data_IF_778915957739
#
_entry.id   IF_778915957739
#
_cell.length_a   1.000
_cell.length_b   1.000
_cell.length_c   1.000
_cell.angle_alpha   90.00
_cell.angle_beta   90.00
_cell.angle_gamma   90.00
#
_symmetry.space_group_name_H-M   'P 1'
#
loop_
_entity.id
_entity.type
_entity.pdbx_description
1 polymer ?
#
# COMPACT_ATOMS: atom_id res chain seq x y z
N UNK A 1 22.87 -30.84 61.02
CA UNK A 1 21.85 -29.90 60.53
C UNK A 1 21.00 -31.17 59.69
N UNK A 2 19.78 -31.01 59.88
CA UNK A 2 18.96 -32.35 59.43
C UNK A 2 18.39 -32.27 58.30
N UNK A 3 18.52 -33.10 56.92
CA UNK A 3 17.82 -33.23 55.96
C UNK A 3 17.14 -32.57 55.94
N UNK A 4 16.00 -33.26 56.63
CA UNK A 4 14.04 -32.97 56.46
C UNK A 4 13.95 -31.39 56.93
N UNK A 5 15.32 -30.34 57.91
CA UNK A 5 15.19 -28.92 57.65
C UNK A 5 15.29 -28.30 56.38
N UNK A 6 16.56 -29.05 55.43
CA UNK A 6 16.58 -28.25 54.12
C UNK A 6 15.77 -28.29 53.14
N UNK A 7 15.05 -29.71 53.00
CA UNK A 7 14.06 -30.02 52.16
C UNK A 7 12.82 -28.52 52.64
N UNK A 8 12.55 -29.04 53.92
CA UNK A 8 11.50 -28.03 53.95
C UNK A 8 11.62 -26.34 53.60
N UNK A 9 12.98 -25.98 53.62
CA UNK A 9 13.70 -24.92 53.33
C UNK A 9 13.80 -24.61 51.74
N UNK A 10 13.77 -25.80 51.33
CA UNK A 10 13.81 -25.54 49.58
C UNK A 10 12.29 -25.67 49.27
N UNK A 11 11.88 -26.49 49.83
CA UNK A 11 9.87 -26.39 49.55
C UNK A 11 9.27 -24.71 49.37
N UNK A 12 9.67 -24.09 50.77
CA UNK A 12 9.26 -22.83 50.96
C UNK A 12 10.05 -21.62 49.84
N UNK A 13 11.09 -22.06 49.45
CA UNK A 13 11.51 -21.02 48.61
C UNK A 13 10.45 -21.62 47.20
N UNK A 14 10.12 -22.46 46.71
CA UNK A 14 9.38 -22.83 45.70
C UNK A 14 7.96 -22.41 45.64
N UNK A 15 7.72 -21.93 46.92
CA UNK A 15 6.34 -21.93 46.68
C UNK A 15 5.92 -19.87 47.11
N UNK A 16 7.16 -19.16 46.75
CA UNK A 16 7.56 -18.13 47.13
C UNK A 16 7.24 -17.24 45.56
N UNK A 17 7.15 -17.98 44.48
CA UNK A 17 7.53 -17.69 43.21
C UNK A 17 6.47 -17.47 42.31
N UNK A 18 5.32 -17.04 42.97
CA UNK A 18 4.05 -16.97 42.34
C UNK A 18 3.68 -15.14 42.56
N UNK A 19 4.31 -14.15 42.21
CA UNK A 19 3.96 -13.01 42.30
C UNK A 19 2.75 -12.76 41.15
N UNK A 20 1.89 -12.57 42.15
CA UNK A 20 0.47 -11.62 41.13
C UNK A 20 0.85 -11.21 39.97
N UNK A 21 0.87 -11.82 39.11
CA UNK A 21 0.82 -11.18 37.57
C UNK A 21 -0.64 -10.60 37.40
N UNK A 22 -0.50 -9.21 37.67
CA UNK A 22 -1.98 -8.44 37.81
C UNK A 22 -2.04 -8.70 36.28
N UNK A 23 -2.51 -9.44 35.74
CA UNK A 23 -2.91 -9.05 34.20
C UNK A 23 -3.73 -8.13 34.27
N UNK A 24 -3.60 -6.92 33.04
CA UNK A 24 -4.44 -5.78 33.14
C UNK A 24 -5.87 -6.34 32.33
N UNK A 25 -6.98 -6.43 33.67
CA UNK A 25 -8.54 -6.84 33.41
C UNK A 25 -8.99 -6.20 32.42
N UNK A 26 -9.16 -5.51 31.14
CA UNK A 26 -9.77 -5.58 30.60
C UNK A 26 -11.43 -5.36 31.30
N UNK A 27 -12.14 -4.06 31.28
CA UNK A 27 -13.55 -4.68 32.31
C UNK A 27 -14.43 -4.29 30.78
N UNK A 28 -14.74 -5.05 30.05
CA UNK A 28 -15.55 -4.36 29.42
C UNK A 28 -16.78 -4.08 29.77
N UNK A 29 -17.80 -4.22 30.85
CA UNK A 29 -18.54 -4.00 31.15
C UNK A 29 -18.27 -1.98 31.89
N UNK A 30 -17.17 -1.44 32.05
CA UNK A 30 -16.73 -0.38 31.80
C UNK A 30 -16.54 0.56 31.37
N UNK A 31 -16.54 -0.31 29.64
CA UNK A 31 -16.04 0.71 28.45
C UNK A 31 -17.46 1.11 28.25
N UNK A 32 -17.84 2.82 29.00
CA UNK A 32 -18.32 3.98 28.37
C UNK A 32 -18.94 3.78 26.89
N UNK A 33 -20.09 3.49 26.32
CA UNK A 33 -19.55 3.64 24.87
C UNK A 33 -19.57 5.16 24.66
N UNK A 34 -18.77 5.19 23.49
CA UNK A 34 -17.92 6.05 23.19
C UNK A 34 -19.11 6.98 22.97
N UNK A 35 -19.09 8.14 23.60
CA UNK A 35 -20.14 8.88 23.53
C UNK A 35 -19.83 9.39 21.69
N UNK A 36 -20.75 9.05 21.45
CA UNK A 36 -20.63 9.39 19.90
C UNK A 36 -19.41 11.09 19.82
N UNK A 37 -18.53 10.73 19.36
CA UNK A 37 -17.59 12.11 19.51
C UNK A 37 -18.44 13.20 18.90
N UNK A 38 -18.87 14.13 19.54
CA UNK A 38 -19.91 15.20 19.35
C UNK A 38 -19.03 15.80 17.98
N UNK A 39 -19.79 15.61 16.96
CA UNK A 39 -18.95 16.17 16.03
C UNK A 39 -19.06 17.65 15.98
N UNK A 40 -18.17 18.33 17.07
CA UNK A 40 -17.68 19.15 17.13
C UNK A 40 -17.36 19.96 15.48
N UNK A 41 -17.88 20.94 15.15
CA UNK A 41 -17.31 21.74 13.70
C UNK A 41 -16.21 22.00 13.56
N UNK A 42 -15.33 21.61 14.79
CA UNK A 42 -13.91 22.11 14.67
C UNK A 42 -13.03 21.02 14.16
N UNK A 43 -13.31 20.00 12.75
CA UNK A 43 -13.05 19.48 11.70
C UNK A 43 -11.34 20.26 11.80
N UNK A 44 -11.05 21.31 11.87
CA UNK A 44 -9.85 21.74 11.48
C UNK A 44 -8.91 21.56 12.55
N UNK A 45 -9.36 21.16 13.56
CA UNK A 45 -8.26 21.38 14.80
C UNK A 45 -7.37 19.99 15.54
N UNK A 46 -8.62 18.92 14.40
CA UNK A 46 -7.86 17.33 14.93
C UNK A 46 -6.74 17.32 13.67
N UNK A 47 -5.45 16.37 13.94
CA UNK A 47 -4.54 15.76 13.37
C UNK A 47 -5.17 15.40 11.67
N UNK A 48 -4.65 15.94 10.81
CA UNK A 48 -4.50 15.86 9.38
C UNK A 48 -4.21 14.22 9.36
N UNK A 49 -5.03 12.97 9.21
CA UNK A 49 -5.13 12.07 8.65
C UNK A 49 -4.45 11.31 7.51
N UNK A 50 -3.74 11.30 7.00
CA UNK A 50 -2.99 10.67 5.79
C UNK A 50 -2.93 9.22 5.49
N UNK A 51 -3.60 8.79 4.61
CA UNK A 51 -3.83 6.90 4.61
C UNK A 51 -2.39 6.40 3.26
N UNK A 52 -2.17 5.19 3.75
CA UNK A 52 -1.39 4.98 3.14
C UNK A 52 -1.22 3.04 2.76
N UNK A 53 -1.24 2.24 1.81
CA UNK A 53 -1.28 0.75 1.44
C UNK A 53 -0.37 0.72 1.07
N UNK A 54 -0.35 -0.95 0.87
CA UNK A 54 1.42 -1.22 0.60
C UNK A 54 1.79 -1.18 -1.19
N UNK A 55 2.43 -0.41 -1.75
CA UNK A 55 2.87 -0.67 -2.95
C UNK A 55 4.15 -1.30 -3.15
N UNK A 56 5.35 -0.56 -1.99
CA UNK A 56 6.36 -1.12 -1.77
C UNK A 56 5.89 -1.83 -0.01
N UNK A 57 7.30 -2.69 -0.12
CA UNK A 57 7.21 -3.09 1.52
C UNK A 57 6.98 -1.77 2.59
N UNK A 58 6.43 -2.02 3.38
CA UNK A 58 6.40 -0.63 4.28
C UNK A 58 7.73 -0.46 5.23
N UNK A 59 8.66 -1.81 5.59
CA UNK A 59 9.95 -1.67 5.90
C UNK A 59 11.03 -1.01 4.96
N UNK A 60 10.50 -0.64 3.47
CA UNK A 60 11.44 0.23 3.35
C UNK A 60 11.11 1.83 2.76
N UNK A 61 9.79 1.85 3.01
CA UNK A 61 9.01 3.36 2.68
C UNK A 61 8.39 3.99 3.28
N UNK A 62 8.36 3.14 5.23
CA UNK A 62 7.63 3.86 5.91
C UNK A 62 8.24 5.02 6.37
N UNK A 63 9.56 5.10 6.84
CA UNK A 63 10.04 6.94 7.46
C UNK A 63 9.94 7.54 6.07
N UNK A 64 9.86 7.51 4.92
CA UNK A 64 9.37 8.23 4.08
C UNK A 64 8.02 9.35 3.65
N UNK A 65 7.40 8.21 3.60
CA UNK A 65 5.80 8.80 4.22
C UNK A 65 5.67 9.49 5.42
N UNK A 66 6.51 8.65 6.62
CA UNK A 66 6.50 9.81 8.00
C UNK A 66 7.01 11.39 7.25
N UNK A 67 8.09 11.41 6.90
CA UNK A 67 8.70 12.60 6.35
C UNK A 67 7.79 13.84 5.56
N UNK A 68 7.02 13.03 5.07
CA UNK A 68 6.18 13.66 3.99
C UNK A 68 5.01 14.06 4.64
N UNK A 69 4.23 12.76 5.68
CA UNK A 69 3.34 13.92 6.84
C UNK A 69 3.83 15.12 7.48
N UNK A 70 5.05 14.95 8.01
CA UNK A 70 5.25 15.93 8.64
C UNK A 70 6.08 17.40 8.15
N UNK A 71 6.43 16.97 6.60
CA UNK A 71 6.38 18.19 5.70
C UNK A 71 4.89 19.18 5.54
N UNK A 72 4.02 18.09 5.52
CA UNK A 72 3.01 18.82 5.10
C UNK A 72 2.19 19.01 6.35
N UNK A 73 2.61 19.07 7.64
CA UNK A 73 2.26 19.15 8.98
C UNK A 73 2.73 21.10 9.28
N UNK A 74 3.96 20.76 8.72
CA UNK A 74 5.35 22.19 8.76
C UNK A 74 4.32 23.02 7.54
N UNK A 75 4.15 22.82 6.49
CA UNK A 75 3.09 23.76 5.65
C UNK A 75 1.94 24.27 6.15
N UNK A 76 0.94 23.20 6.43
CA UNK A 76 -0.07 23.82 7.04
C UNK A 76 -0.37 24.76 8.06
N UNK A 77 1.00 24.22 9.04
CA UNK A 77 0.41 24.86 10.36
C UNK A 77 -0.41 23.49 11.45
N UNK A 78 -0.67 22.32 11.12
CA UNK A 78 -1.62 21.18 11.75
C UNK A 78 -1.07 20.15 11.79
N UNK A 79 -0.86 19.41 12.69
CA UNK A 79 -0.58 18.14 12.84
C UNK A 79 -0.98 16.78 11.77
N UNK A 80 0.22 16.43 11.26
CA UNK A 80 -0.41 15.33 10.18
C UNK A 80 -0.05 13.88 10.99
N UNK A 81 -1.03 13.04 10.74
CA UNK A 81 -0.27 11.42 11.43
C UNK A 81 -0.91 10.36 9.95
N UNK A 82 0.43 9.47 9.89
CA UNK A 82 0.04 8.69 9.19
C UNK A 82 -1.09 7.45 9.52
N UNK A 83 -1.60 6.56 8.82
CA UNK A 83 -2.28 5.74 8.68
C UNK A 83 -2.32 4.82 7.84
N UNK A 84 -1.35 3.66 8.06
CA UNK A 84 -1.00 2.30 7.31
C UNK A 84 -2.06 1.06 7.46
N UNK A 85 -2.09 0.64 6.34
CA UNK A 85 -3.26 -0.36 6.11
C UNK A 85 -2.39 -1.17 5.02
N UNK A 86 -2.51 -2.47 5.44
CA UNK A 86 -1.82 -3.53 4.73
C UNK A 86 -2.39 -4.29 3.12
N UNK A 87 -3.82 -3.78 2.89
CA UNK A 87 -4.28 -4.09 0.95
C UNK A 87 -5.27 -2.51 1.16
N UNK A 88 -5.04 -2.42 -0.05
CA UNK A 88 -6.13 -1.38 -1.35
C UNK A 88 -7.09 -1.17 -0.66
N UNK A 89 -7.77 -2.57 0.01
CA UNK A 89 -9.36 -2.63 0.12
C UNK A 89 -9.71 -1.92 1.48
N UNK A 90 -8.38 -2.31 2.78
CA UNK A 90 -8.62 -2.00 4.06
C UNK A 90 -8.56 0.38 3.87
N UNK A 91 -7.81 0.60 2.84
CA UNK A 91 -7.35 1.98 2.82
C UNK A 91 -8.81 2.71 1.77
N UNK A 92 -9.27 1.81 1.20
CA UNK A 92 -10.44 2.74 0.58
C UNK A 92 -11.51 2.30 1.19
N UNK A 93 -11.72 1.76 2.66
CA UNK A 93 -12.23 1.47 3.46
C UNK A 93 -12.60 2.51 4.75
N UNK A 94 -10.78 2.90 5.07
CA UNK A 94 -10.65 4.62 5.62
C UNK A 94 -11.25 5.70 5.53
N UNK A 95 -10.86 5.69 3.58
CA UNK A 95 -11.37 6.52 2.63
C UNK A 95 -13.18 6.96 2.70
N UNK A 96 -13.81 5.68 2.83
CA UNK A 96 -15.15 5.53 3.08
C UNK A 96 -15.52 5.97 4.29
N UNK A 97 -15.47 5.75 5.13
CA UNK A 97 -15.52 5.81 6.80
C UNK A 97 -15.17 7.35 7.14
N UNK A 98 -14.24 7.65 6.53
CA UNK A 98 -13.77 9.20 6.91
C UNK A 98 -12.92 8.93 8.19
N UNK A 99 -12.30 8.19 8.35
CA UNK A 99 -11.28 7.68 8.84
C UNK A 99 -10.05 8.25 8.77
N UNK A 100 -9.69 8.25 7.05
CA UNK A 100 -8.77 9.18 6.60
C UNK A 100 -9.33 10.71 6.08
N UNK A 101 -8.13 11.79 5.51
CA UNK A 101 -8.25 12.60 4.98
C UNK A 101 -7.95 12.85 3.92
N UNK A 102 -6.69 12.30 3.76
CA UNK A 102 -5.90 12.17 2.14
C UNK A 102 -5.38 10.62 2.21
N UNK A 103 -5.09 10.19 1.03
CA UNK A 103 -4.63 8.88 0.52
C UNK A 103 -3.75 8.79 -0.31
N UNK A 104 -2.73 8.22 -0.24
CA UNK A 104 -2.32 7.84 -1.33
C UNK A 104 -2.42 6.46 -2.04
N UNK A 105 -3.32 6.78 -3.11
CA UNK A 105 -4.03 5.33 -3.97
C UNK A 105 -3.19 4.65 -5.05
N UNK A 106 -3.18 3.31 -5.09
CA UNK A 106 -2.70 3.25 -6.38
C UNK A 106 -4.03 3.33 -7.06
N UNK A 107 -3.47 3.18 -8.64
CA UNK A 107 -4.19 2.69 -9.53
C UNK A 107 -5.99 2.67 -9.90
N UNK A 108 -5.24 1.05 -9.15
CA UNK A 108 -6.32 0.30 -9.40
C UNK A 108 -7.08 0.76 -8.32
N UNK A 109 -6.81 0.69 -6.67
CA UNK A 109 -7.72 1.17 -5.59
C UNK A 109 -8.88 2.28 -5.78
N UNK A 110 -8.41 3.41 -6.55
CA UNK A 110 -8.73 4.66 -7.17
C UNK A 110 -10.09 4.46 -7.89
N UNK A 111 -9.49 3.41 -9.33
CA UNK A 111 -10.49 3.35 -10.15
C UNK A 111 -11.75 2.12 -9.31
N UNK A 112 -11.45 1.28 -8.64
CA UNK A 112 -12.13 0.59 -7.65
C UNK A 112 -13.24 1.11 -6.61
N UNK A 113 -12.69 2.83 -6.19
CA UNK A 113 -13.59 2.91 -5.07
C UNK A 113 -14.75 3.70 -5.29
N UNK A 114 -15.86 2.74 -4.27
CA UNK A 114 -17.24 3.46 -4.35
C UNK A 114 -17.66 3.44 -2.81
N UNK A 115 -16.90 4.21 -2.37
CA UNK A 115 -16.95 4.54 -0.79
C UNK A 115 -18.48 5.61 -0.42
N UNK A 116 -18.55 5.70 0.65
CA UNK A 116 -19.75 6.18 1.09
C UNK A 116 -19.46 7.87 1.30
N UNK A 117 -18.60 7.93 1.46
CA UNK A 117 -17.38 9.55 1.80
C UNK A 117 -17.07 9.84 -0.01
N UNK A 118 -17.46 10.91 -0.32
CA UNK A 118 -16.86 11.36 -1.78
C UNK A 118 -15.33 11.63 -1.69
N UNK A 119 -14.25 11.55 -2.85
CA UNK A 119 -13.15 11.68 -2.83
C UNK A 119 -13.17 12.60 -3.97
N UNK A 120 -11.81 13.91 -4.17
CA UNK A 120 -11.05 14.63 -5.15
C UNK A 120 -9.91 14.06 -5.09
N UNK A 121 -9.84 14.20 -6.68
CA UNK A 121 -7.73 13.80 -7.02
C UNK A 121 -7.62 15.26 -6.37
N UNK A 122 -6.60 15.25 -5.65
CA UNK A 122 -5.40 15.80 -5.18
C UNK A 122 -4.17 16.22 -5.84
N UNK A 123 -3.51 15.55 -6.32
CA UNK A 123 -2.37 15.24 -7.40
C UNK A 123 -1.82 14.14 -7.77
N UNK A 124 -1.14 13.60 -8.95
CA UNK A 124 -0.67 12.82 -9.34
C UNK A 124 0.77 12.84 -9.07
N UNK A 125 1.34 11.18 -9.26
CA UNK A 125 2.84 10.94 -9.19
C UNK A 125 3.08 10.85 -10.43
N UNK A 126 4.22 12.07 -10.45
CA UNK A 126 5.46 11.64 -11.89
C UNK A 126 6.49 11.06 -11.18
N UNK A 127 7.49 10.03 -12.16
CA UNK A 127 8.13 9.63 -12.15
C UNK A 127 8.62 9.42 -13.32
N UNK A 128 10.11 9.55 -13.55
CA UNK A 128 10.94 9.63 -14.55
C UNK A 128 10.56 10.20 -16.05
N UNK A 129 9.66 11.60 -15.23
CA UNK A 129 8.93 12.31 -15.97
C UNK A 129 8.10 11.92 -16.66
N UNK A 130 7.05 10.93 -16.56
CA UNK A 130 5.82 10.43 -16.75
C UNK A 130 5.08 10.14 -15.79
N UNK A 131 3.52 10.41 -16.27
CA UNK A 131 2.55 9.99 -15.11
C UNK A 131 1.93 8.59 -15.77
N UNK A 132 2.48 8.13 -16.49
CA UNK A 132 2.28 6.44 -17.11
C UNK A 132 3.04 5.66 -16.65
N UNK A 133 2.91 4.41 -15.82
CA UNK A 133 3.49 2.59 -15.69
C UNK A 133 2.98 2.20 -17.27
N UNK A 134 3.65 0.62 -17.08
CA UNK A 134 3.38 -0.46 -17.62
C UNK A 134 2.88 -1.53 -16.71
N UNK A 135 1.80 -2.44 -16.76
CA UNK A 135 1.91 -3.37 -15.94
C UNK A 135 3.26 -4.66 -16.94
N UNK A 136 3.80 -5.12 -16.29
CA UNK A 136 4.55 -6.28 -16.50
C UNK A 136 4.17 -7.57 -15.69
N UNK A 137 4.43 -8.43 -16.72
CA UNK A 137 4.47 -9.98 -16.20
C UNK A 137 5.81 -10.86 -16.67
N UNK A 138 6.12 -11.13 -14.80
CA UNK A 138 7.75 -11.35 -14.88
C UNK A 138 7.89 -13.22 -14.94
N UNK A 139 8.86 -13.56 -15.02
CA UNK A 139 9.73 -14.54 -14.40
C UNK A 139 10.62 -15.19 -14.37
N UNK A 140 11.04 -16.02 -13.92
CA UNK A 140 12.64 -16.24 -13.40
C UNK A 140 13.20 -16.25 -14.97
N UNK A 141 14.42 -15.80 -15.04
CA UNK A 141 15.39 -15.90 -16.18
C UNK A 141 15.60 -17.80 -17.06
N UNK A 142 15.77 -18.55 -15.80
CA UNK A 142 15.94 -19.66 -16.27
C UNK A 142 14.31 -20.36 -16.54
N UNK A 143 13.31 -20.31 -16.04
CA UNK A 143 12.31 -20.94 -16.95
C UNK A 143 12.01 -20.78 -18.60
N UNK A 144 11.02 -22.04 -18.89
CA UNK A 144 10.67 -21.86 -20.33
C UNK A 144 9.55 -20.84 -20.56
N UNK A 145 9.39 -20.09 -19.32
CA UNK A 145 7.36 -19.65 -19.94
C UNK A 145 7.86 -18.51 -20.78
N UNK A 146 7.29 -18.41 -21.60
CA UNK A 146 7.81 -17.14 -22.92
C UNK A 146 6.75 -16.54 -23.42
N UNK A 147 5.23 -17.18 -23.06
CA UNK A 147 4.22 -16.32 -23.60
C UNK A 147 3.51 -16.23 -22.11
N UNK A 148 2.10 -16.13 -22.44
CA UNK A 148 0.67 -16.05 -21.33
C UNK A 148 0.48 -17.32 -21.40
N UNK A 149 0.31 -18.20 -22.74
CA UNK A 149 0.13 -19.31 -23.41
C UNK A 149 1.08 -20.53 -21.69
N UNK A 150 2.26 -20.10 -21.70
CA UNK A 150 3.21 -21.37 -21.03
C UNK A 150 2.70 -20.97 -19.14
N UNK A 151 1.85 -20.14 -18.98
CA UNK A 151 1.45 -19.72 -17.60
C UNK A 151 0.31 -20.88 -17.44
N UNK A 152 -0.31 -21.13 -18.46
CA UNK A 152 -1.66 -22.70 -18.02
C UNK A 152 -0.94 -23.38 -17.05
N UNK A 153 -1.42 -23.82 -15.78
CA UNK A 153 -1.29 -24.87 -14.80
C UNK A 153 -0.02 -24.66 -13.89
N UNK A 154 0.22 -22.99 -13.87
CA UNK A 154 1.55 -22.80 -13.41
C UNK A 154 1.19 -21.58 -12.01
N UNK A 155 2.19 -22.34 -11.16
CA UNK A 155 1.79 -20.77 -9.76
C UNK A 155 1.73 -19.52 -10.51
N UNK A 156 0.83 -18.51 -10.19
CA UNK A 156 0.97 -17.17 -10.05
C UNK A 156 0.68 -16.55 -9.19
N UNK A 157 1.79 -15.01 -9.13
CA UNK A 157 1.64 -13.92 -8.07
C UNK A 157 1.05 -12.92 -8.51
N UNK A 158 0.10 -12.41 -7.54
CA UNK A 158 -0.77 -11.50 -7.84
C UNK A 158 0.02 -10.19 -6.64
N UNK A 159 -0.29 -9.30 -6.73
CA UNK A 159 0.09 -7.77 -5.53
C UNK A 159 -1.33 -8.09 -4.81
N UNK A 160 -2.44 -7.43 -5.00
CA UNK A 160 -3.70 -7.14 -4.64
C UNK A 160 -4.55 -7.33 -5.37
N UNK A 161 -5.68 -7.73 -4.83
CA UNK A 161 -6.90 -7.83 -5.82
C UNK A 161 -6.99 -6.39 -6.11
N UNK A 162 -7.30 -5.67 -5.64
CA UNK A 162 -7.54 -3.74 -5.98
C UNK A 162 -6.63 -3.49 -7.05
N UNK A 163 -5.12 -3.98 -6.77
CA UNK A 163 -4.35 -3.91 -7.36
C UNK A 163 -4.18 -3.60 -9.69
N UNK A 164 -4.41 -2.88 -9.98
CA UNK A 164 -4.43 -3.09 -11.75
C UNK A 164 -3.35 -3.88 -12.73
N UNK A 165 -2.00 -3.44 -12.17
CA UNK A 165 -0.95 -3.88 -12.94
C UNK A 165 -0.63 -5.36 -12.18
N UNK A 166 -0.45 -5.59 -11.06
CA UNK A 166 -0.47 -6.90 -10.37
C UNK A 166 -1.50 -7.40 -10.05
N UNK A 167 -3.27 -7.35 -10.70
CA UNK A 167 -4.26 -7.94 -10.72
C UNK A 167 -5.24 -8.29 -11.92
N UNK A 168 -5.85 -6.87 -12.00
CA UNK A 168 -6.78 -6.89 -13.25
C UNK A 168 -6.72 -6.83 -14.61
N UNK A 169 -5.69 -6.60 -14.76
CA UNK A 169 -4.76 -6.33 -16.46
C UNK A 169 -4.37 -8.15 -16.91
N UNK A 170 -4.49 -8.61 -15.55
CA UNK A 170 -4.46 -10.13 -15.99
C UNK A 170 -5.14 -10.59 -15.98
N UNK A 171 -6.58 -10.23 -15.28
CA UNK A 171 -7.88 -10.78 -14.86
C UNK A 171 -8.64 -10.20 -16.82
N UNK A 172 -8.23 -9.34 -17.00
CA UNK A 172 -8.97 -8.60 -18.85
C UNK A 172 -8.09 -9.60 -19.54
N UNK A 173 -6.32 -9.99 -19.78
CA UNK A 173 -6.10 -10.95 -20.29
C UNK A 173 -6.58 -12.70 -20.24
N UNK A 174 -7.19 -13.07 -19.13
CA UNK A 174 -7.92 -14.29 -19.15
C UNK A 174 -9.16 -13.79 -19.49
N UNK A 175 -9.93 -12.93 -19.50
CA UNK A 175 -11.21 -12.94 -20.10
C UNK A 175 -11.13 -12.43 -21.68
N UNK A 176 -10.40 -12.38 -22.36
CA UNK A 176 -9.83 -12.57 -23.72
C UNK A 176 -9.93 -13.83 -23.97
N UNK A 177 -9.37 -15.02 -23.75
CA UNK A 177 -8.88 -16.00 -23.54
C UNK A 177 -10.48 -16.86 -23.23
N UNK A 178 -11.28 -16.52 -22.55
CA UNK A 178 -12.71 -17.09 -21.81
C UNK A 178 -12.07 -17.89 -20.92
N UNK A 179 -11.42 -17.55 -20.19
CA UNK A 179 -10.92 -17.91 -18.75
C UNK A 179 -11.25 -17.07 -17.33
N UNK A 180 -10.59 -17.66 -16.38
CA UNK A 180 -10.35 -17.35 -15.07
C UNK A 180 -9.09 -17.76 -13.86
N UNK A 181 -8.62 -17.06 -13.25
CA UNK A 181 -7.81 -17.49 -12.19
C UNK A 181 -7.87 -19.03 -11.78
N UNK A 182 -8.68 -19.11 -11.31
CA UNK A 182 -8.58 -20.55 -11.05
C UNK A 182 -8.92 -21.63 -11.88
N UNK A 183 -9.09 -21.94 -13.05
CA UNK A 183 -8.86 -22.40 -14.16
C UNK A 183 -7.84 -22.77 -15.14
N UNK A 184 -7.03 -21.58 -14.59
CA UNK A 184 -5.88 -20.77 -15.34
C UNK A 184 -4.79 -21.71 -14.95
N UNK A 185 -4.13 -21.12 -13.70
CA UNK A 185 -3.60 -21.50 -13.00
C UNK A 185 -3.41 -22.54 -12.16
N UNK A 186 -2.59 -23.15 -11.89
CA UNK A 186 -2.90 -24.43 -10.96
C UNK A 186 -3.15 -24.10 -9.48
N UNK A 187 -2.66 -23.06 -9.38
CA UNK A 187 -2.75 -21.81 -7.74
C UNK A 187 -2.12 -20.72 -7.93
N UNK A 188 -2.29 -19.66 -7.09
CA UNK A 188 -2.39 -18.33 -7.42
C UNK A 188 -2.32 -17.78 -6.04
N UNK A 189 -1.75 -16.82 -5.87
CA UNK A 189 -1.14 -16.11 -4.27
C UNK A 189 -1.55 -14.22 -4.15
N UNK A 190 -1.59 -14.19 -3.20
CA UNK A 190 -1.63 -12.51 -3.09
C UNK A 190 -0.52 -12.22 -2.05
N UNK A 191 0.46 -11.62 -2.97
CA UNK A 191 1.86 -11.06 -2.21
C UNK A 191 1.73 -9.91 -1.35
N UNK A 192 0.57 -9.43 -1.34
CA UNK A 192 0.33 -7.46 -0.86
C UNK A 192 1.19 -7.00 -1.42
N UNK A 193 2.65 -6.58 -2.20
CA UNK A 193 3.42 -5.72 -2.74
C UNK A 193 4.06 -6.04 -3.77
N UNK A 194 4.32 -4.83 -4.52
CA UNK A 194 5.20 -5.61 -5.72
C UNK A 194 6.60 -6.32 -5.53
N UNK A 195 7.12 -5.43 -4.85
CA UNK A 195 8.44 -5.72 -4.39
C UNK A 195 8.69 -7.39 -4.04
N UNK A 196 7.57 -7.94 -2.91
CA UNK A 196 7.19 -9.12 -2.78
C UNK A 196 6.91 -10.10 -3.85
N UNK A 197 6.37 -9.25 -4.91
CA UNK A 197 6.05 -10.28 -6.03
C UNK A 197 7.35 -10.71 -6.98
N UNK A 198 8.25 -10.17 -7.08
CA UNK A 198 9.47 -9.96 -7.69
C UNK A 198 10.20 -10.95 -6.70
N UNK A 199 10.62 -10.45 -5.79
CA UNK A 199 11.37 -11.49 -4.91
C UNK A 199 10.78 -13.05 -4.47
N UNK A 200 9.50 -12.90 -4.93
CA UNK A 200 8.55 -14.64 -5.24
C UNK A 200 9.18 -15.36 -6.55
N UNK A 201 9.10 -14.42 -7.95
CA UNK A 201 9.77 -15.13 -9.22
C UNK A 201 11.41 -14.99 -8.91
N UNK A 202 12.38 -14.36 -8.30
CA UNK A 202 13.82 -14.20 -8.02
C UNK A 202 14.09 -15.42 -6.83
N UNK A 203 13.12 -15.94 -6.37
CA UNK A 203 13.79 -17.06 -5.56
C UNK A 203 13.05 -18.26 -5.45
N UNK A 204 11.98 -18.82 -7.02
CA UNK A 204 11.64 -19.48 -7.42
C UNK A 204 10.19 -19.92 -6.49
N UNK A 205 9.68 -19.32 -5.85
CA UNK A 205 8.49 -19.37 -4.86
C UNK A 205 7.36 -19.31 -5.85
N UNK A 206 7.31 -18.63 -7.12
CA UNK A 206 6.22 -18.80 -8.00
C UNK A 206 6.92 -18.91 -9.29
N UNK A 207 6.41 -19.42 -10.31
CA UNK A 207 6.61 -19.55 -11.45
C UNK A 207 6.66 -18.12 -12.35
N UNK A 208 5.14 -17.17 -12.20
CA UNK A 208 5.31 -15.74 -12.82
C UNK A 208 4.37 -14.98 -12.00
N UNK A 209 5.06 -13.46 -12.21
CA UNK A 209 3.98 -12.93 -11.21
C UNK A 209 3.89 -11.26 -12.18
N UNK A 210 2.46 -10.89 -11.79
CA UNK A 210 2.05 -9.49 -12.36
C UNK A 210 1.98 -8.16 -11.66
N UNK A 211 3.47 -7.54 -12.23
CA UNK A 211 3.89 -6.03 -11.16
C UNK A 211 3.77 -4.50 -12.11
N UNK A 212 4.24 -3.51 -11.15
CA UNK A 212 4.44 -2.58 -11.96
C UNK A 212 5.63 -2.30 -12.35
N UNK A 213 6.01 -1.86 -13.46
CA UNK A 213 7.32 -1.71 -14.20
C UNK A 213 8.25 -0.48 -13.49
N UNK A 214 7.98 0.53 -12.56
CA UNK A 214 7.99 1.29 -11.82
C UNK A 214 9.39 0.69 -10.83
N UNK A 215 8.23 -0.31 -9.98
CA UNK A 215 8.53 -1.03 -9.34
C UNK A 215 9.80 -2.00 -9.58
N UNK A 216 9.67 -2.61 -10.27
CA UNK A 216 10.70 -3.76 -11.11
C UNK A 216 11.76 -2.25 -11.49
N UNK A 217 11.72 -1.51 -12.21
CA UNK A 217 12.93 -0.34 -12.57
C UNK A 217 13.63 -0.01 -11.05
N UNK A 218 13.13 0.23 -10.01
CA UNK A 218 13.62 1.05 -8.74
C UNK A 218 14.04 -0.17 -8.00
N UNK A 219 13.50 -1.49 -8.27
CA UNK A 219 14.33 -2.76 -7.41
C UNK A 219 15.41 -3.07 -8.40
N UNK A 220 15.62 -3.20 -9.27
CA UNK A 220 16.65 -3.54 -10.22
C UNK A 220 18.02 -2.56 -9.97
N UNK A 221 17.49 -1.04 -10.05
CA UNK A 221 18.64 0.06 -9.14
C UNK A 221 19.30 -0.06 -8.25
N UNK A 222 18.65 -0.96 -7.56
CA UNK A 222 18.72 -1.04 -5.96
C UNK A 222 19.84 -2.63 -5.47
N UNK A 223 19.30 -3.64 -6.64
CA UNK A 223 19.92 -4.61 -7.05
C UNK A 223 19.95 -5.34 -8.65
N UNK A 224 21.21 -4.64 -8.65
CA UNK A 224 21.36 -5.13 -10.32
C UNK A 224 21.45 -6.44 -10.54
N UNK A 225 21.72 -7.12 -9.61
CA UNK A 225 21.43 -9.05 -9.81
C UNK A 225 20.14 -9.46 -9.84
N UNK A 226 18.98 -8.95 -10.07
CA UNK A 226 17.90 -9.07 -10.04
C UNK A 226 17.84 -9.42 -11.78
N UNK A 227 18.83 -9.11 -12.83
CA UNK A 227 18.20 -9.24 -14.19
C UNK A 227 19.00 -10.33 -14.85
N UNK A 228 19.89 -10.46 -13.53
CA UNK A 228 20.28 -12.33 -13.95
C UNK A 228 19.41 -13.10 -13.54
N UNK A 229 18.29 -12.95 -12.74
CA UNK A 229 17.35 -13.87 -11.95
C UNK A 229 16.03 -13.50 -12.56
N UNK A 230 15.67 -12.71 -13.25
CA UNK A 230 14.05 -12.48 -13.75
C UNK A 230 14.25 -12.09 -15.00
N UNK A 231 13.29 -12.25 -15.97
CA UNK A 231 12.62 -11.49 -17.04
C UNK A 231 11.40 -10.81 -17.33
N UNK A 232 10.97 -10.12 -18.35
CA UNK A 232 9.58 -9.59 -18.45
C UNK A 232 9.67 -10.24 -19.87
N UNK A 233 7.93 -10.95 -19.75
CA UNK A 233 7.17 -11.85 -21.05
C UNK A 233 6.25 -11.09 -21.53
N UNK A 234 5.91 -10.27 -21.02
CA UNK A 234 4.52 -9.11 -21.12
C UNK A 234 4.55 -7.79 -20.75
N UNK A 235 4.63 -7.19 -21.43
CA UNK A 235 3.95 -5.25 -20.71
C UNK A 235 2.70 -5.58 -21.57
N UNK A 236 2.09 -4.00 -20.25
CA UNK A 236 0.60 -3.96 -21.26
C UNK A 236 0.56 -2.57 -20.70
N UNK A 237 0.06 -1.23 -21.20
CA UNK A 237 0.13 0.10 -21.01
C UNK A 237 -0.10 0.96 -22.02
N UNK A 238 0.34 2.27 -21.80
CA UNK A 238 0.52 3.07 -20.77
C UNK A 238 -0.55 2.80 -19.68
N UNK A 239 -0.72 2.87 -18.49
CA UNK A 239 -1.64 3.00 -17.37
C UNK A 239 -1.22 4.28 -16.46
N UNK A 240 -1.76 5.25 -15.71
CA UNK A 240 -2.01 6.11 -15.02
C UNK A 240 -1.12 5.59 -13.79
N UNK A 241 -0.60 6.68 -13.11
CA UNK A 241 0.46 6.27 -11.70
C UNK A 241 -1.01 6.65 -11.11
N UNK A 242 -0.57 6.09 -9.74
CA UNK A 242 -1.81 6.11 -8.40
C UNK A 242 -1.81 7.96 -7.72
N UNK A 243 -3.17 8.00 -7.53
CA UNK A 243 -3.48 9.37 -7.08
C UNK A 243 -3.14 9.61 -5.66
N UNK A 244 -2.95 10.92 -5.48
CA UNK A 244 -3.12 11.25 -3.56
C UNK A 244 -4.53 11.86 -4.27
N UNK A 245 -5.40 11.46 -3.38
CA UNK A 245 -6.67 11.97 -3.03
C UNK A 245 -7.46 12.34 -1.95
N UNK A 246 -8.23 13.28 -1.82
CA UNK A 246 -8.61 13.98 -0.47
C UNK A 246 -10.23 14.17 -0.52
N UNK A 247 -10.85 13.76 1.07
CA UNK A 247 -11.88 13.61 1.57
C UNK A 247 -12.95 14.96 0.80
N UNK A 248 -13.87 14.99 -0.01
CA UNK A 248 -14.53 15.90 -0.68
C UNK A 248 -15.17 17.34 0.40
N UNK A 249 -15.61 16.21 1.51
CA UNK A 249 -16.00 17.48 2.82
C UNK A 249 -15.01 18.24 3.22
N UNK A 250 -13.72 18.40 2.86
CA UNK A 250 -12.63 19.40 3.42
C UNK A 250 -12.79 20.52 2.92
N UNK A 251 -13.00 21.67 3.73
CA UNK A 251 -12.98 22.77 3.14
C UNK A 251 -12.24 23.43 1.95
N UNK A 252 -12.70 24.60 1.05
CA UNK A 252 -11.90 24.75 -0.47
C UNK A 252 -10.80 25.39 -0.22
N UNK A 253 -10.97 25.81 0.95
CA UNK A 253 -9.13 26.76 1.22
C UNK A 253 -8.21 25.78 1.39
N UNK A 254 -8.37 24.82 2.61
CA UNK A 254 -7.67 23.46 2.95
C UNK A 254 -7.10 22.88 1.75
N UNK A 255 -8.04 22.54 0.86
CA UNK A 255 -7.97 21.50 -0.44
C UNK A 255 -6.87 22.35 -1.24
N UNK A 256 -6.97 23.54 -1.80
CA UNK A 256 -6.40 24.23 -2.37
C UNK A 256 -4.51 24.60 -1.68
N UNK A 257 -4.82 25.05 -0.20
CA UNK A 257 -3.35 25.23 0.35
C UNK A 257 -2.48 23.53 0.29
N UNK A 258 -3.52 22.36 0.63
CA UNK A 258 -2.71 20.85 0.49
C UNK A 258 -2.32 20.71 -1.06
N UNK A 259 -3.21 21.14 -1.40
CA UNK A 259 -2.80 21.23 -3.82
C UNK A 259 -1.14 21.84 -3.86
N UNK A 260 -1.30 23.07 -3.13
CA UNK A 260 0.15 23.51 -3.78
C UNK A 260 1.05 23.06 -2.78
N UNK A 261 0.81 22.90 -1.22
CA UNK A 261 1.67 21.75 -0.59
C UNK A 261 2.31 20.66 -1.71
N UNK A 262 1.87 20.33 -2.13
CA UNK A 262 1.76 18.74 -3.35
C UNK A 262 2.51 19.36 -4.32
N UNK A 263 2.05 20.45 -4.88
CA UNK A 263 2.45 20.74 -6.16
C UNK A 263 4.30 21.41 -6.22
N UNK A 264 4.75 21.98 -5.21
CA UNK A 264 5.44 22.44 -4.88
C UNK A 264 6.59 21.65 -3.97
N UNK A 265 6.05 20.42 -3.90
CA UNK A 265 6.73 19.77 -2.91
C UNK A 265 7.97 19.30 -3.06
N UNK A 266 8.53 19.20 -4.39
CA UNK A 266 9.58 18.49 -5.15
C UNK A 266 10.92 20.01 -4.86
N UNK A 267 10.39 21.14 -4.82
CA UNK A 267 11.16 22.22 -5.06
C UNK A 267 12.02 22.38 -3.21
N UNK A 268 11.85 21.61 -2.38
CA UNK A 268 12.04 21.79 -0.53
C UNK A 268 13.50 20.58 -0.88
N UNK A 269 14.59 20.75 -0.77
CA UNK A 269 15.43 19.84 -0.50
C UNK A 269 15.69 18.75 0.49
N UNK A 270 15.10 19.28 1.47
CA UNK A 270 14.32 18.21 2.93
C UNK A 270 14.32 17.38 2.61
N UNK A 271 12.98 17.70 1.50
CA UNK A 271 12.20 16.10 1.39
C UNK A 271 12.29 15.44 0.00
N UNK A 272 13.06 15.80 -0.81
CA UNK A 272 13.72 14.89 -1.69
C UNK A 272 14.35 13.77 -1.82
N UNK A 273 14.96 13.22 -0.79
CA UNK A 273 15.41 12.29 -0.70
C UNK A 273 14.61 11.13 -0.48
N UNK A 274 13.30 11.33 0.36
CA UNK A 274 12.02 10.93 1.04
C UNK A 274 10.92 10.65 -0.48
N UNK A 275 11.00 11.88 -1.33
CA UNK A 275 10.09 11.38 -2.24
C UNK A 275 10.75 10.21 -3.39
N UNK A 276 12.25 10.79 -3.51
CA UNK A 276 13.18 9.88 -4.45
C UNK A 276 13.25 8.16 -3.91
N UNK A 277 12.92 8.25 -2.56
CA UNK A 277 12.58 6.69 -1.71
C UNK A 277 11.51 5.91 -2.39
N UNK A 278 10.23 7.24 -2.51
CA UNK A 278 9.18 6.51 -2.31
C UNK A 278 9.07 6.55 -4.51
N UNK A 279 9.83 6.49 -5.07
CA UNK A 279 9.60 6.49 -6.60
C UNK A 279 8.63 8.00 -7.50
N UNK A 280 8.87 9.32 -6.55
CA UNK A 280 8.33 10.61 -6.95
C UNK A 280 9.37 11.36 -7.30
N UNK A 281 9.04 11.97 -8.50
CA UNK A 281 9.77 13.38 -9.10
C UNK A 281 9.30 14.30 -7.99
N UNK A 282 8.35 14.21 -8.64
CA UNK A 282 6.94 15.29 -8.30
C UNK A 282 5.67 14.86 -8.32
N UNK A 283 5.11 15.48 -7.45
CA UNK A 283 3.24 16.05 -7.59
C UNK A 283 3.07 16.61 -8.83
N UNK A 284 1.87 16.55 -9.59
CA UNK A 284 1.46 17.08 -10.52
C UNK A 284 0.17 17.04 -10.85
N UNK A 285 -0.73 18.41 -11.37
CA UNK A 285 -2.26 19.07 -11.59
C UNK A 285 -2.74 17.12 -11.81
N UNK A 286 -3.58 16.21 -11.20
CA UNK A 286 -4.00 14.96 -12.36
C UNK A 286 -5.10 15.54 -13.59
N UNK A 287 -5.15 15.12 -14.23
CA UNK A 287 -5.92 14.08 -15.27
C UNK A 287 -6.69 13.21 -14.96
N UNK A 288 -8.27 13.65 -14.60
CA UNK A 288 -8.96 12.71 -14.20
C UNK A 288 -9.40 11.94 -15.47
N UNK A 289 -9.18 12.42 -16.61
CA UNK A 289 -9.75 11.18 -17.92
C UNK A 289 -8.74 10.38 -18.00
N UNK A 290 -7.52 10.36 -17.84
CA UNK A 290 -6.66 9.04 -18.24
C UNK A 290 -7.26 7.82 -17.21
N UNK A 291 -8.19 7.71 -15.76
CA UNK A 291 -8.68 6.90 -15.37
C UNK A 291 -9.13 6.35 -15.78
N UNK A 292 -10.82 7.16 -16.36
CA UNK A 292 -11.82 6.64 -16.80
C UNK A 292 -11.93 5.14 -17.76
N UNK A 293 -10.85 5.10 -18.55
CA UNK A 293 -11.28 3.59 -19.12
C UNK A 293 -10.88 2.44 -18.13
N UNK A 294 -10.41 2.11 -16.82
CA UNK A 294 -9.38 1.74 -16.02
C UNK A 294 -10.76 1.40 -15.13
N UNK A 295 -11.40 2.68 -14.91
CA UNK A 295 -12.77 2.67 -14.02
C UNK A 295 -13.97 1.82 -14.14
N UNK A 296 -13.92 1.53 -15.72
CA UNK A 296 -14.73 0.33 -16.77
C UNK A 296 -14.32 -1.08 -16.21
N UNK A 297 -13.20 -1.17 -15.97
CA UNK A 297 -12.57 -2.79 -15.62
C UNK A 297 -12.92 -2.95 -13.97
N UNK A 298 -13.70 -2.29 -13.17
CA UNK A 298 -13.82 -2.44 -12.19
C UNK A 298 -15.55 -2.04 -12.01
N UNK A 299 -16.46 -2.07 -12.78
CA UNK A 299 -17.61 -1.75 -12.91
C UNK A 299 -18.00 -3.15 -13.10
#
# INVERSE_FOLDING_TARGET
MNKALLIALLVALLCAGCTDSRGAYINFERLQPLTALQHTNDDDQRPLRIAIATVISPKETIEDYRNIAEYISQQIGRPAVLVQRKTYEELNMLMSNGEADIAFMSTGAYCAYRGLTAIELLAMVEYDKSTFYDMQIIVHKDSNINSLEDLQGKVFAFTDPLSYSGHMAVLQLLMEKNTRPEKYFSRYIYTYSHDKSIWAIANKAADAASIDSMILNYEVSNNKDLLNQIRVIKTMGPNPTGPVVIREKINSEQKEQLRQVFLNMHESASIMPSLQGLLIDRFVVPDASCYHPLQKVYD
#
